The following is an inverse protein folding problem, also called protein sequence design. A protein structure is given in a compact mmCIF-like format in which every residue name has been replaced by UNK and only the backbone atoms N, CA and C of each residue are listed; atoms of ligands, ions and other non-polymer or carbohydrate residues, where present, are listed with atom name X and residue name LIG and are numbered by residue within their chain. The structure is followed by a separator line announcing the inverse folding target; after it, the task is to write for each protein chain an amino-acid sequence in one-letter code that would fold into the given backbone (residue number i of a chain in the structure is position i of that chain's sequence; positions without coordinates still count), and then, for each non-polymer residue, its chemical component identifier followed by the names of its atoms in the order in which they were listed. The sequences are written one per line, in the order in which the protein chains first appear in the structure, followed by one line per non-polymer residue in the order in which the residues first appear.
data_IF_924053730200
#
_entry.id   IF_924053730200
#
_cell.length_a   1.000
_cell.length_b   1.000
_cell.length_c   1.000
_cell.angle_alpha   90.00
_cell.angle_beta   90.00
_cell.angle_gamma   90.00
#
_symmetry.space_group_name_H-M   'P 1'
#
loop_
_entity.id
_entity.type
_entity.pdbx_description
1 polymer ?
#
# COMPACT_ATOMS: atom_id res chain seq x y z
N UNK A 1 -6.54 4.53 9.87
CA UNK A 1 -5.67 5.67 9.80
C UNK A 1 -5.85 5.81 11.24
N UNK A 2 -4.83 6.02 11.87
CA UNK A 2 -4.48 6.56 13.11
C UNK A 2 -5.57 6.18 13.99
N UNK A 3 -6.25 6.34 14.66
CA UNK A 3 -7.73 6.08 16.00
C UNK A 3 -8.47 6.08 14.94
N UNK A 4 -8.70 6.73 13.90
CA UNK A 4 -9.88 6.66 12.79
C UNK A 4 -10.19 5.16 12.10
N UNK A 5 -11.32 4.53 12.84
CA UNK A 5 -11.66 3.27 11.75
C UNK A 5 -13.36 3.80 11.15
N UNK A 6 -13.04 3.18 10.56
CA UNK A 6 -15.04 3.04 9.40
C UNK A 6 -15.19 1.34 9.17
N UNK A 7 -16.15 1.03 10.04
CA UNK A 7 -17.12 -0.13 8.71
C UNK A 7 -17.36 0.38 7.19
N UNK A 8 -16.47 0.45 6.76
CA UNK A 8 -16.76 0.39 4.95
C UNK A 8 -16.21 -0.32 4.51
N UNK A 9 -16.14 -0.45 3.09
CA UNK A 9 -15.21 -0.77 1.94
C UNK A 9 -14.64 -0.25 1.25
N UNK A 10 -13.44 -0.87 0.68
CA UNK A 10 -12.35 0.53 0.21
C UNK A 10 -13.53 1.16 -0.98
N UNK A 11 -12.82 2.28 -1.19
CA UNK A 11 -13.20 3.70 -1.75
C UNK A 11 -14.89 4.09 -1.93
N UNK A 12 -15.14 4.13 -0.85
CA UNK A 12 -16.42 4.43 0.04
C UNK A 12 -17.72 2.98 -0.73
N UNK A 13 -17.41 2.22 -1.02
CA UNK A 13 -18.00 0.57 -0.83
C UNK A 13 -18.50 0.58 0.32
N UNK A 14 -19.44 -0.12 0.68
CA UNK A 14 -20.23 -0.82 1.54
C UNK A 14 -19.22 -1.84 2.45
N UNK A 15 -19.21 -2.28 3.67
CA UNK A 15 -18.63 -3.52 4.76
C UNK A 15 -19.80 -4.42 4.11
N UNK A 16 -18.99 -5.43 4.01
CA UNK A 16 -19.60 -7.13 3.95
C UNK A 16 -19.65 -7.73 5.02
N UNK A 17 -20.08 -7.28 6.18
CA UNK A 17 -20.47 -8.00 7.60
C UNK A 17 -21.27 -8.85 7.11
N UNK A 18 -22.38 -8.50 7.02
CA UNK A 18 -23.35 -9.48 7.06
C UNK A 18 -23.79 -11.30 6.21
N UNK A 19 -22.09 -10.71 4.78
CA UNK A 19 -21.58 -12.33 4.52
C UNK A 19 -20.89 -12.97 5.39
N UNK A 20 -19.91 -11.72 6.48
CA UNK A 20 -18.89 -12.88 7.25
C UNK A 20 -19.81 -13.58 8.27
N UNK A 21 -21.26 -12.93 8.70
CA UNK A 21 -21.70 -13.15 9.48
C UNK A 21 -22.66 -14.68 8.92
N UNK A 22 -23.16 -14.92 7.88
CA UNK A 22 -23.83 -15.36 7.41
C UNK A 22 -22.91 -16.96 6.82
N UNK A 23 -21.94 -16.62 6.57
CA UNK A 23 -20.54 -17.65 6.56
C UNK A 23 -20.20 -18.65 7.77
N UNK A 24 -20.16 -17.66 8.61
CA UNK A 24 -19.69 -18.55 10.22
C UNK A 24 -20.83 -19.28 10.24
N UNK A 25 -22.09 -18.85 10.10
CA UNK A 25 -23.58 -19.22 10.41
C UNK A 25 -23.39 -20.75 9.86
N UNK A 26 -22.72 -20.67 8.55
CA UNK A 26 -22.71 -22.44 7.89
C UNK A 26 -21.63 -23.08 8.19
N UNK A 27 -20.91 -22.86 9.57
CA UNK A 27 -19.69 -23.51 10.05
C UNK A 27 -18.39 -22.90 9.08
N UNK A 28 -18.82 -22.42 8.56
CA UNK A 28 -16.86 -21.96 7.52
C UNK A 28 -16.16 -21.44 8.44
N UNK A 29 -15.34 -21.72 9.19
CA UNK A 29 -14.36 -21.09 9.94
C UNK A 29 -13.33 -19.97 8.73
N UNK A 30 -13.68 -18.68 9.41
CA UNK A 30 -12.69 -17.37 9.03
C UNK A 30 -11.36 -16.98 9.31
N UNK A 31 -10.69 -16.43 8.71
CA UNK A 31 -9.30 -15.74 9.23
C UNK A 31 -9.78 -14.15 9.00
N UNK A 32 -9.26 -13.52 9.08
CA UNK A 32 -9.02 -12.08 9.61
C UNK A 32 -7.52 -11.42 8.40
N UNK A 33 -7.59 -10.68 7.53
CA UNK A 33 -6.63 -10.55 7.07
C UNK A 33 -6.50 -9.15 7.22
N UNK A 34 -5.29 -8.51 7.05
CA UNK A 34 -4.79 -6.95 7.10
C UNK A 34 -4.17 -6.46 5.85
N UNK A 35 -4.54 -5.87 4.92
CA UNK A 35 -3.55 -5.26 3.89
C UNK A 35 -3.90 -3.92 4.25
N UNK A 36 -2.79 -3.16 3.25
CA UNK A 36 -2.80 -1.67 2.93
C UNK A 36 -2.48 -1.08 1.80
N UNK A 37 -3.22 0.35 1.51
CA UNK A 37 -2.51 1.04 0.22
C UNK A 37 -1.60 2.30 1.22
N UNK A 38 -0.92 2.75 -0.42
CA UNK A 38 0.00 4.29 0.35
C UNK A 38 -0.72 5.60 0.06
N UNK A 39 -1.01 6.39 0.22
CA UNK A 39 -1.27 7.25 -0.34
C UNK A 39 -0.86 8.05 -1.81
N UNK A 40 -1.89 8.45 -2.25
CA UNK A 40 -1.58 8.95 -3.56
C UNK A 40 -1.18 10.57 -4.07
N UNK A 41 -0.68 11.14 -4.39
CA UNK A 41 0.22 12.23 -4.59
C UNK A 41 -0.54 12.93 -6.23
N UNK A 42 -0.38 14.07 -6.06
CA UNK A 42 -1.03 14.95 -7.44
C UNK A 42 0.40 15.03 -8.37
N UNK A 43 0.39 14.68 -9.24
CA UNK A 43 1.40 14.38 -10.11
C UNK A 43 2.40 16.01 -9.96
N UNK A 44 1.77 16.73 -10.44
CA UNK A 44 2.17 18.13 -10.41
C UNK A 44 2.99 18.87 -9.32
N UNK A 45 2.79 18.19 -8.25
CA UNK A 45 3.38 18.69 -6.98
C UNK A 45 4.70 17.37 -7.02
N UNK A 46 5.47 16.77 -8.02
CA UNK A 46 6.38 16.01 -7.81
C UNK A 46 7.85 16.34 -8.75
N UNK A 47 8.57 16.29 -7.81
CA UNK A 47 9.81 16.77 -8.12
C UNK A 47 10.46 15.62 -9.23
N UNK A 48 10.35 14.82 -10.05
CA UNK A 48 10.76 14.01 -11.19
C UNK A 48 12.11 14.08 -11.24
N UNK A 49 12.95 15.04 -11.45
CA UNK A 49 14.09 15.35 -11.46
C UNK A 49 15.47 14.80 -10.76
N UNK A 50 14.69 14.76 -9.27
CA UNK A 50 15.24 13.92 -8.16
C UNK A 50 15.07 12.53 -8.19
N UNK A 51 14.45 12.11 -9.08
CA UNK A 51 13.97 10.02 -9.05
C UNK A 51 14.57 9.64 -10.32
N UNK A 52 14.57 8.72 -10.14
CA UNK A 52 15.10 7.38 -11.37
C UNK A 52 14.31 6.93 -12.33
N UNK A 53 14.17 7.56 -13.50
CA UNK A 53 13.14 7.06 -14.53
C UNK A 53 13.05 5.50 -14.49
N UNK A 54 11.89 4.77 -14.95
CA UNK A 54 11.84 3.19 -14.92
C UNK A 54 11.00 2.73 -16.09
N UNK A 55 11.94 2.99 -17.23
CA UNK A 55 11.23 2.59 -18.55
C UNK A 55 10.88 0.94 -18.89
N UNK A 56 9.84 0.81 -19.25
CA UNK A 56 9.17 -0.13 -19.28
C UNK A 56 10.46 -1.38 -20.13
N UNK A 57 10.21 -2.49 -20.36
CA UNK A 57 10.75 -3.52 -21.16
C UNK A 57 10.36 -3.35 -22.97
N UNK A 58 11.67 -2.72 -23.42
CA UNK A 58 12.25 -2.32 -24.70
C UNK A 58 11.24 -3.14 -25.58
N UNK A 59 11.09 -4.57 -25.13
CA UNK A 59 10.07 -5.72 -26.03
C UNK A 59 9.38 -6.63 -25.40
N UNK A 60 8.27 -5.77 -24.79
CA UNK A 60 7.27 -6.64 -24.09
C UNK A 60 6.78 -7.52 -24.18
N UNK A 61 6.56 -8.74 -23.27
CA UNK A 61 5.84 -9.53 -24.19
C UNK A 61 4.69 -9.95 -23.81
N UNK A 62 4.26 -10.31 -24.27
CA UNK A 62 2.31 -10.10 -23.72
C UNK A 62 2.59 -12.00 -22.69
N UNK A 63 1.33 -11.89 -21.25
CA UNK A 63 1.35 -12.93 -20.44
C UNK A 63 0.17 -13.77 -21.23
N UNK A 64 -0.77 -13.45 -21.99
CA UNK A 64 -1.48 -14.57 -22.95
C UNK A 64 -0.77 -14.76 -23.98
N UNK A 65 -1.65 -16.48 -24.43
CA UNK A 65 -0.77 -16.84 -25.79
C UNK A 65 -1.80 -16.23 -27.02
N UNK A 66 -2.98 -15.91 -26.44
CA UNK A 66 -3.72 -15.29 -27.55
C UNK A 66 -3.49 -14.07 -27.64
N UNK A 67 -2.76 -13.40 -27.41
CA UNK A 67 -2.85 -11.85 -27.53
C UNK A 67 -1.52 -11.55 -29.07
N UNK A 68 -2.86 -11.12 -29.83
CA UNK A 68 -2.28 -11.04 -31.62
C UNK A 68 -1.12 -9.93 -31.47
N UNK A 69 -0.57 -9.26 -30.45
CA UNK A 69 0.69 -8.54 -31.19
C UNK A 69 1.40 -8.20 -29.54
N UNK A 70 2.56 -7.93 -29.35
CA UNK A 70 3.10 -7.51 -28.46
C UNK A 70 2.58 -6.04 -27.76
N UNK A 71 2.35 -5.79 -26.55
CA UNK A 71 1.56 -5.03 -25.81
C UNK A 71 2.76 -3.68 -26.07
N UNK A 72 2.21 -2.40 -25.84
CA UNK A 72 3.35 -1.36 -25.99
C UNK A 72 3.38 -0.52 -24.50
N UNK A 73 4.41 0.04 -23.93
CA UNK A 73 4.46 0.65 -23.06
C UNK A 73 4.07 1.87 -23.21
N UNK A 74 2.80 2.15 -22.14
CA UNK A 74 2.08 3.61 -22.30
C UNK A 74 2.48 4.29 -21.12
N UNK A 75 3.62 3.97 -20.43
CA UNK A 75 3.47 4.96 -18.95
C UNK A 75 4.96 4.53 -18.02
N UNK A 76 5.04 5.14 -17.69
CA UNK A 76 6.20 4.63 -17.12
C UNK A 76 6.25 4.95 -15.40
N UNK A 77 7.07 4.90 -14.63
CA UNK A 77 7.10 4.84 -13.21
C UNK A 77 8.47 5.68 -13.18
N UNK A 78 8.68 6.23 -11.61
CA UNK A 78 10.02 6.92 -11.03
C UNK A 78 10.57 5.88 -10.29
N UNK A 79 11.83 5.52 -9.64
CA UNK A 79 12.36 4.98 -8.52
C UNK A 79 13.17 6.17 -7.54
N UNK A 80 12.38 6.38 -6.39
CA UNK A 80 13.18 7.04 -5.30
C UNK A 80 13.40 6.19 -4.23
N UNK A 81 13.84 6.64 -2.79
CA UNK A 81 13.84 5.84 -1.85
C UNK A 81 13.41 6.97 -0.41
N UNK A 82 12.91 6.05 0.77
CA UNK A 82 13.22 6.59 1.61
C UNK A 82 14.76 6.95 2.29
N UNK A 83 14.24 8.06 3.50
CA UNK A 83 15.64 8.69 4.05
C UNK A 83 15.68 8.26 5.44
N UNK A 84 16.69 8.30 5.96
CA UNK A 84 16.67 8.67 7.22
C UNK A 84 15.77 9.06 8.17
N UNK A 85 15.90 10.47 7.89
CA UNK A 85 14.28 11.45 7.93
C UNK A 85 13.20 10.39 8.06
N UNK A 86 12.67 9.82 6.97
CA UNK A 86 11.38 9.11 6.93
C UNK A 86 11.78 8.09 7.95
N UNK A 87 12.45 7.13 7.98
CA UNK A 87 12.54 6.36 9.13
C UNK A 87 12.96 6.57 10.73
N UNK A 88 13.30 7.60 10.97
CA UNK A 88 12.77 8.65 12.44
C UNK A 88 11.36 9.33 12.55
N UNK A 89 11.08 9.67 11.38
CA UNK A 89 9.94 10.01 11.39
C UNK A 89 8.75 8.96 12.12
N UNK A 90 8.83 7.71 11.34
CA UNK A 90 7.88 6.45 11.76
C UNK A 90 8.10 6.63 12.58
N UNK A 91 9.59 6.04 13.11
CA UNK A 91 9.82 5.24 14.77
C UNK A 91 9.12 6.15 16.08
N UNK A 92 9.02 7.62 15.55
CA UNK A 92 8.74 8.02 16.62
C UNK A 92 7.08 8.54 17.06
N UNK A 93 6.73 7.83 15.82
CA UNK A 93 4.96 7.71 15.94
C UNK A 93 4.69 6.42 15.61
N UNK A 94 5.31 4.89 15.81
CA UNK A 94 4.56 3.69 15.88
C UNK A 94 3.79 3.81 16.99
N UNK A 95 3.54 4.45 18.03
CA UNK A 95 2.21 4.13 18.93
C UNK A 95 1.20 5.07 18.17
N UNK A 96 1.32 5.29 17.34
CA UNK A 96 0.14 5.83 16.45
C UNK A 96 -0.47 5.26 15.59
N UNK A 97 0.59 4.17 15.83
CA UNK A 97 -0.35 2.93 14.14
C UNK A 97 -1.39 2.18 14.47
N UNK A 98 -2.11 1.90 14.21
CA UNK A 98 -3.26 0.51 14.37
C UNK A 98 -2.51 -0.58 14.34
N UNK A 99 -1.52 -1.15 13.71
CA UNK A 99 -0.97 -1.97 13.50
C UNK A 99 -0.05 -2.46 14.90
N UNK A 100 1.10 -1.25 15.61
CA UNK A 100 1.32 -1.53 16.91
C UNK A 100 0.69 -1.28 17.63
N UNK A 101 -0.56 -0.40 17.53
CA UNK A 101 -1.61 -0.13 19.12
C UNK A 101 -2.80 -1.26 19.09
N UNK A 102 -2.48 -2.32 18.92
CA UNK A 102 -3.48 -3.70 18.32
C UNK A 102 -5.30 -3.20 17.87
N UNK A 103 -5.37 -1.69 17.84
CA UNK A 103 -6.42 -1.73 17.23
C UNK A 103 -6.88 -2.75 15.16
N UNK A 104 -5.56 -2.76 15.16
CA UNK A 104 -5.63 -3.74 14.12
C UNK A 104 -5.92 -5.12 14.47
N UNK A 105 -5.91 -6.08 14.22
CA UNK A 105 -6.29 -7.55 14.98
C UNK A 105 -5.97 -8.38 13.44
N UNK A 106 -5.78 -7.95 12.54
CA UNK A 106 -6.16 -8.99 11.24
C UNK A 106 -4.12 -9.07 10.79
N UNK A 107 -3.62 -10.26 10.24
CA UNK A 107 -2.65 -10.61 10.15
C UNK A 107 -2.27 -10.34 8.67
N UNK A 108 -1.04 -9.51 8.66
CA UNK A 108 -0.92 -9.13 7.66
C UNK A 108 -0.02 -10.29 6.40
N UNK A 109 -0.55 -10.44 5.38
CA UNK A 109 -0.26 -11.44 4.35
C UNK A 109 1.72 -11.25 4.19
N UNK A 110 1.98 -12.72 3.57
CA UNK A 110 3.56 -12.15 3.94
C UNK A 110 4.29 -11.11 2.85
N UNK A 111 3.28 -10.91 1.69
CA UNK A 111 4.28 -9.90 0.77
C UNK A 111 3.45 -8.44 0.74
N UNK A 112 3.01 -8.04 1.84
CA UNK A 112 2.38 -6.81 1.81
C UNK A 112 2.45 -5.98 3.32
N UNK A 113 3.89 -6.04 3.20
CA UNK A 113 4.68 -5.07 4.74
C UNK A 113 3.61 -3.58 4.57
N UNK A 114 3.62 -2.94 5.42
CA UNK A 114 3.49 -1.37 5.80
C UNK A 114 4.92 -1.01 5.87
N UNK A 115 4.94 0.14 5.74
CA UNK A 115 6.40 1.11 5.75
C UNK A 115 6.74 0.76 7.28
N UNK A 116 5.89 0.93 7.79
CA UNK A 116 6.38 0.72 9.93
C UNK A 116 6.74 -1.10 9.72
N UNK A 117 6.03 -1.56 9.22
CA UNK A 117 6.77 -2.91 9.18
C UNK A 117 7.98 -3.32 8.61
N UNK A 118 8.31 -3.16 7.43
CA UNK A 118 9.75 -2.75 7.13
C UNK A 118 10.74 -1.82 8.04
N UNK A 119 10.52 -0.63 8.25
CA UNK A 119 11.54 0.04 9.06
C UNK A 119 12.07 -0.84 10.44
N UNK A 120 10.83 -1.25 11.13
CA UNK A 120 10.92 -2.38 11.97
C UNK A 120 11.84 -3.53 12.16
N UNK A 121 11.58 -4.11 10.95
CA UNK A 121 12.09 -5.77 10.54
C UNK A 121 13.18 -5.45 10.02
N UNK A 122 13.57 -4.48 9.46
CA UNK A 122 14.92 -4.49 9.16
C UNK A 122 15.69 -2.83 9.57
N UNK A 123 16.02 -2.67 10.76
CA UNK A 123 16.45 -1.42 11.26
C UNK A 123 17.74 -1.04 10.91
N UNK A 124 18.54 -1.80 10.40
CA UNK A 124 19.95 -1.85 9.62
C UNK A 124 19.95 -1.01 8.59
N UNK A 125 18.94 -1.28 7.54
CA UNK A 125 18.29 -0.47 6.37
C UNK A 125 18.32 0.54 6.38
N UNK A 126 19.51 1.24 5.68
CA UNK A 126 19.05 3.18 5.64
C UNK A 126 18.02 3.30 4.76
N UNK A 127 17.58 2.80 3.91
CA UNK A 127 16.71 3.18 3.07
C UNK A 127 16.00 1.97 2.33
N UNK A 128 14.49 2.03 1.73
CA UNK A 128 13.30 1.11 1.18
C UNK A 128 13.30 2.05 0.03
N UNK A 129 12.89 1.14 -1.27
CA UNK A 129 12.70 1.37 -2.61
C UNK A 129 11.31 1.59 -2.73
N UNK A 130 10.90 3.25 -2.99
CA UNK A 130 9.54 3.44 -3.44
C UNK A 130 9.40 3.74 -4.72
N UNK A 131 8.26 2.99 -5.53
CA UNK A 131 7.68 3.34 -7.19
C UNK A 131 6.78 4.28 -6.91
N UNK A 132 6.77 5.68 -7.92
CA UNK A 132 5.83 6.31 -8.01
C UNK A 132 5.21 6.07 -9.45
N UNK A 133 3.99 5.94 -9.26
CA UNK A 133 3.15 5.07 -10.48
C UNK A 133 1.99 5.75 -10.92
N UNK A 134 1.70 5.98 -12.19
CA UNK A 134 0.64 6.78 -12.35
C UNK A 134 -0.85 5.65 -11.98
N UNK A 135 -1.96 6.04 -11.79
CA UNK A 135 -3.30 5.11 -11.62
C UNK A 135 -3.67 5.14 -12.62
N UNK A 136 -3.16 5.50 -13.97
CA UNK A 136 -4.43 6.04 -14.96
C UNK A 136 -3.27 6.85 -16.03
N UNK A 137 -3.76 6.63 -16.96
CA UNK A 137 -3.02 7.60 -18.00
C UNK A 137 -4.16 8.97 -17.94
N UNK A 138 -5.22 9.11 -17.74
CA UNK A 138 -5.80 10.28 -18.14
C UNK A 138 -6.14 10.68 -16.24
N UNK A 139 -5.33 10.44 -15.49
CA UNK A 139 -5.35 10.96 -14.01
C UNK A 139 -3.93 11.72 -13.62
N UNK A 140 -4.38 12.47 -12.96
CA UNK A 140 -2.72 13.11 -11.83
C UNK A 140 -2.37 12.95 -10.60
N UNK A 141 -3.10 11.04 -10.64
CA UNK A 141 -3.07 10.54 -9.27
C UNK A 141 -1.94 9.75 -9.22
N UNK A 142 -1.11 9.98 -8.36
CA UNK A 142 0.23 9.20 -8.71
C UNK A 142 0.46 8.29 -7.51
N UNK A 143 0.91 6.81 -7.72
CA UNK A 143 0.79 5.92 -6.18
C UNK A 143 1.76 5.27 -5.74
N UNK A 144 2.16 5.44 -4.61
CA UNK A 144 3.42 5.71 -3.90
C UNK A 144 3.70 4.22 -3.51
N UNK A 145 4.05 3.39 -4.37
CA UNK A 145 4.32 1.82 -3.91
C UNK A 145 5.22 1.73 -3.23
N UNK A 146 5.35 0.56 -2.20
CA UNK A 146 6.14 0.49 -1.36
C UNK A 146 6.19 1.64 -0.09
N UNK A 147 5.19 2.49 -0.05
CA UNK A 147 4.58 3.54 1.00
C UNK A 147 3.37 3.45 2.05
N UNK A 148 2.57 1.94 1.76
CA UNK A 148 1.69 1.54 2.43
C UNK A 148 1.53 1.85 3.92
N UNK A 149 0.87 2.56 4.87
CA UNK A 149 1.08 3.04 6.01
C UNK A 149 -0.54 2.85 6.75
N UNK A 150 -0.59 3.06 8.17
CA UNK A 150 -1.90 3.24 8.62
C UNK A 150 -1.57 3.97 9.49
N UNK A 151 -0.42 4.82 9.79
CA UNK A 151 -0.36 6.17 10.40
C UNK A 151 -0.90 7.16 10.06
N UNK A 152 -1.65 8.17 11.29
CA UNK A 152 -2.29 9.45 11.03
C UNK A 152 -1.53 10.08 9.71
N UNK A 153 -3.09 10.72 8.85
CA UNK A 153 -2.71 11.86 7.98
C UNK A 153 -1.22 12.87 8.10
N UNK A 154 -1.13 13.63 9.06
CA UNK A 154 -0.46 14.35 9.72
C UNK A 154 1.30 14.08 9.77
N UNK A 155 1.18 12.45 10.15
CA UNK A 155 2.86 12.02 10.20
C UNK A 155 2.80 11.34 8.39
N UNK A 156 1.68 10.86 8.05
CA UNK A 156 2.07 10.55 6.21
C UNK A 156 2.34 11.64 5.96
N UNK A 157 2.09 12.82 6.25
CA UNK A 157 2.45 14.27 5.37
C UNK A 157 3.78 14.54 5.03
N UNK A 158 4.34 14.27 6.92
CA UNK A 158 5.35 14.61 6.97
C UNK A 158 6.61 13.38 6.75
N UNK A 159 6.22 12.20 6.22
CA UNK A 159 6.85 11.26 5.90
C UNK A 159 6.73 11.34 4.38
N UNK A 160 6.08 11.45 3.47
CA UNK A 160 6.09 12.00 1.94
C UNK A 160 7.51 12.90 2.06
N UNK A 161 7.15 14.17 2.44
CA UNK A 161 7.73 15.70 2.62
C UNK A 161 9.40 15.27 3.13
N UNK A 162 9.52 14.33 3.39
CA UNK A 162 10.63 13.49 3.85
C UNK A 162 11.84 12.89 2.36
N UNK A 163 10.66 12.70 1.42
CA UNK A 163 11.38 11.73 0.40
C UNK A 163 11.59 12.54 -0.60
N UNK A 164 12.99 12.10 -1.55
CA UNK A 164 13.30 13.13 -2.36
C UNK A 164 12.80 13.35 -3.73
N UNK A 165 11.77 14.09 -3.85
CA UNK A 165 11.01 14.54 -5.17
C UNK A 165 9.61 14.52 -4.57
N UNK A 166 9.68 13.99 -3.17
CA UNK A 166 8.04 14.58 -2.96
C UNK A 166 8.09 15.56 -1.68
N UNK A 167 9.48 16.26 -1.52
CA UNK A 167 9.30 17.35 -0.47
C UNK A 167 8.44 18.66 -0.82
N UNK A 168 7.27 18.72 -1.54
CA UNK A 168 6.36 19.22 -2.09
C UNK A 168 5.10 18.47 -2.08
N UNK A 169 5.19 17.32 -2.34
CA UNK A 169 4.12 16.59 -2.97
C UNK A 169 2.46 16.94 -2.06
N UNK A 170 1.55 17.71 -2.68
CA UNK A 170 0.00 17.37 -2.26
C UNK A 170 -0.24 16.06 -2.48
N UNK A 171 -0.63 15.16 -1.17
CA UNK A 171 -1.50 14.50 -1.00
C UNK A 171 -3.31 14.65 -1.30
N UNK A 172 -3.52 13.46 -2.31
CA UNK A 172 -4.68 13.72 -2.58
C UNK A 172 -5.60 12.77 -2.09
N UNK A 173 -4.93 11.84 -1.51
CA UNK A 173 -5.86 10.62 -0.21
C UNK A 173 -4.61 9.89 0.78
N UNK A 174 -4.61 9.72 1.66
CA UNK A 174 -3.64 9.47 2.61
C UNK A 174 -3.89 7.50 2.53
N UNK A 175 -2.79 6.64 2.67
CA UNK A 175 -2.82 5.50 2.92
C UNK A 175 -3.85 5.50 4.28
N UNK A 176 -4.33 3.95 4.29
CA UNK A 176 -4.95 3.01 4.99
C UNK A 176 -4.42 2.07 5.24
N UNK A 177 -5.26 1.18 5.85
CA UNK A 177 -5.25 -0.78 6.38
C UNK A 177 -6.81 -0.48 6.37
N UNK A 178 -6.81 -1.80 5.45
CA UNK A 178 -7.82 -2.47 5.39
C UNK A 178 -7.69 -3.67 6.22
N UNK A 179 -9.31 -4.26 7.02
CA UNK A 179 -9.03 -5.86 7.47
C UNK A 179 -10.07 -6.42 6.83
N UNK A 180 -10.03 -7.50 6.48
CA UNK A 180 -10.91 -8.34 5.50
C UNK A 180 -10.78 -10.14 6.05
N UNK A 181 -12.21 -10.35 6.15
CA UNK A 181 -12.40 -11.79 6.10
C UNK A 181 -12.28 -12.76 4.85
N UNK A 182 -11.51 -13.88 4.78
CA UNK A 182 -11.51 -15.12 3.89
C UNK A 182 -11.50 -16.29 4.83
N UNK A 183 -12.20 -17.13 3.95
CA UNK A 183 -12.25 -18.96 4.22
C UNK A 183 -11.24 -18.95 4.51
N UNK A 184 -10.91 -19.92 5.59
CA UNK A 184 -9.42 -20.81 5.88
C UNK A 184 -9.42 -22.04 5.41
N UNK A 185 -8.58 -21.25 4.27
CA UNK A 185 -8.74 -22.74 2.96
C UNK A 185 -7.60 -24.18 3.93
N UNK A 186 -6.86 -23.89 4.55
CA UNK A 186 -6.45 -25.31 5.82
C UNK A 186 -7.63 -26.24 5.81
N UNK A 187 -8.81 -26.06 5.70
CA UNK A 187 -10.11 -27.09 5.61
C UNK A 187 -10.77 -27.17 4.37
N UNK A 188 -10.10 -26.24 3.10
CA UNK A 188 -11.33 -26.61 2.15
C UNK A 188 -10.16 -27.03 1.00
N UNK A 189 -9.16 -27.66 1.37
CA UNK A 189 -7.79 -28.15 0.12
C UNK A 189 -7.75 -29.33 0.95
N UNK A 190 -7.61 -30.70 0.10
CA UNK A 190 -6.90 -31.80 -0.03
C UNK A 190 -5.77 -31.77 -0.08
N UNK A 191 -5.00 -30.71 -0.38
CA UNK A 191 -3.64 -30.51 -0.86
C UNK A 191 -2.62 -30.47 0.34
N UNK A 192 -2.70 -31.76 1.26
CA UNK A 192 -2.15 -31.53 2.59
C UNK A 192 -0.98 -32.53 1.85
#
# INVERSE_FOLDING_TARGET
MGDCVEDSGPDGLHAAGPLTESLLALGLPLRRFKTGTPPRVNRRSIDFSKMQLQEGDPSPLPFSFETPAPPENRAVCWLTYTTPETHRIIRENLDKSPLYSGVIQGVGPRYCPSIETKIVRFPDKERHQLFIEPMGLDTEEMYIQGFSSSLPEDVQLAMLHSVPGLERAEMMRPAYAIEYDCICLLYTSDAA
#
